data_IF_858626882389
#
_entry.id   IF_858626882389
#
_cell.length_a   1.000
_cell.length_b   1.000
_cell.length_c   1.000
_cell.angle_alpha   90.00
_cell.angle_beta   90.00
_cell.angle_gamma   90.00
#
_symmetry.space_group_name_H-M   'P 1'
#
loop_
_entity.id
_entity.type
_entity.pdbx_description
1 polymer ?
#
# COMPACT_ATOMS: atom_id res chain seq x y z
N UNK A 1 -5.41 3.16 2.53
CA UNK A 1 -3.73 2.42 3.41
C UNK A 1 -4.52 3.16 5.09
N UNK A 2 -5.07 4.09 5.23
CA UNK A 2 -5.14 4.28 6.36
C UNK A 2 -6.21 3.74 7.26
N UNK A 3 -7.35 3.36 6.83
CA UNK A 3 -8.27 2.15 7.33
C UNK A 3 -7.83 1.29 7.30
N UNK A 4 -6.65 0.40 6.49
CA UNK A 4 -5.99 -0.75 6.16
C UNK A 4 -5.16 -1.44 7.51
N UNK A 5 -4.29 0.27 7.51
CA UNK A 5 -3.43 0.33 8.86
C UNK A 5 -3.94 0.16 10.31
N UNK A 6 -5.12 0.69 10.32
CA UNK A 6 -6.05 0.52 11.65
C UNK A 6 -6.53 -0.46 11.80
N UNK A 7 -7.01 -1.03 10.94
CA UNK A 7 -7.97 -2.47 10.82
C UNK A 7 -6.54 -4.18 11.54
N UNK A 8 -5.13 -3.76 10.55
CA UNK A 8 -4.34 -4.30 10.79
C UNK A 8 -3.95 -4.24 12.18
N UNK A 9 -3.82 -2.65 12.56
CA UNK A 9 -3.27 -2.91 14.06
C UNK A 9 -4.13 -3.35 14.91
N UNK A 10 -5.61 -2.72 14.77
CA UNK A 10 -6.75 -3.37 15.76
C UNK A 10 -6.74 -4.94 15.78
N UNK A 11 -6.56 -5.21 14.76
CA UNK A 11 -5.96 -7.12 15.26
C UNK A 11 -5.11 -8.13 15.26
N UNK A 12 -3.98 -6.89 15.55
CA UNK A 12 -2.10 -7.03 15.85
C UNK A 12 -2.82 -6.77 17.65
N UNK A 13 -3.65 -6.11 18.02
CA UNK A 13 -3.76 -5.61 19.44
C UNK A 13 -3.85 -6.58 20.26
N UNK A 14 -4.97 -7.37 20.00
CA UNK A 14 -5.40 -8.99 20.52
C UNK A 14 -4.20 -9.73 20.38
N UNK A 15 -3.44 -10.04 19.95
CA UNK A 15 -2.08 -11.04 20.03
C UNK A 15 -1.34 -10.11 21.01
N UNK A 16 -0.97 -11.40 22.50
CA UNK A 16 -0.21 -10.95 23.05
C UNK A 16 1.04 -10.50 22.90
N UNK A 17 1.74 -11.13 21.73
CA UNK A 17 3.03 -10.75 21.57
C UNK A 17 3.21 -8.98 21.38
N UNK A 18 2.30 -8.70 20.51
CA UNK A 18 2.25 -7.28 19.86
C UNK A 18 1.66 -6.46 20.61
N UNK A 19 0.80 -6.66 21.72
CA UNK A 19 -0.09 -6.09 22.68
C UNK A 19 1.49 -5.33 23.68
N UNK A 20 2.35 -5.72 23.63
CA UNK A 20 3.45 -5.49 24.66
C UNK A 20 4.52 -4.50 23.71
N UNK A 21 4.51 -4.46 22.57
CA UNK A 21 4.90 -4.48 21.24
C UNK A 21 4.59 -3.18 20.73
N UNK A 22 3.15 -3.06 20.71
CA UNK A 22 2.86 -2.10 19.41
C UNK A 22 3.17 -0.40 20.55
N UNK A 23 2.99 -0.05 21.68
CA UNK A 23 3.11 1.22 21.84
C UNK A 23 4.20 1.97 21.49
N UNK A 24 5.46 1.46 21.63
CA UNK A 24 7.22 1.61 21.02
C UNK A 24 7.17 1.91 19.44
N UNK A 25 6.22 1.20 18.78
CA UNK A 25 6.58 1.48 17.11
C UNK A 25 5.38 2.14 16.68
N UNK A 26 4.16 2.65 17.21
CA UNK A 26 3.35 3.50 16.96
C UNK A 26 4.13 4.47 16.04
N UNK A 27 4.79 5.35 16.61
CA UNK A 27 5.73 6.63 15.65
C UNK A 27 5.90 5.55 14.66
N UNK A 28 6.37 4.72 14.19
CA UNK A 28 6.89 4.63 13.08
C UNK A 28 5.90 3.87 12.22
N UNK A 29 4.79 3.10 12.69
CA UNK A 29 3.61 2.56 11.95
C UNK A 29 2.79 3.79 11.49
N UNK A 30 3.06 5.01 12.18
CA UNK A 30 2.25 6.42 11.27
C UNK A 30 3.13 6.60 10.45
N UNK A 31 4.28 7.28 10.57
CA UNK A 31 5.49 7.60 9.36
C UNK A 31 5.43 6.15 8.28
N UNK A 32 5.26 5.44 8.48
CA UNK A 32 5.05 4.72 7.05
C UNK A 32 4.10 4.69 6.75
N UNK A 33 2.75 4.58 7.31
CA UNK A 33 1.47 4.86 6.28
C UNK A 33 1.31 6.47 5.91
N UNK A 34 1.98 7.43 6.28
CA UNK A 34 2.36 8.58 5.79
C UNK A 34 3.17 8.38 4.26
N UNK A 35 4.33 7.68 4.29
CA UNK A 35 5.25 7.47 3.44
C UNK A 35 4.45 6.59 2.22
N UNK A 36 3.46 6.14 2.71
CA UNK A 36 2.66 4.82 1.75
C UNK A 36 2.00 5.49 1.01
N UNK A 37 1.00 6.91 1.74
CA UNK A 37 0.67 7.94 0.88
C UNK A 37 1.23 8.64 0.22
N UNK A 38 2.18 9.37 0.63
CA UNK A 38 2.90 9.95 -0.48
C UNK A 38 3.09 9.05 -1.58
N UNK A 39 3.55 7.77 -1.66
CA UNK A 39 3.90 7.37 -2.60
C UNK A 39 2.14 7.10 -3.54
N UNK A 40 1.74 6.81 -3.07
CA UNK A 40 -0.02 6.98 -4.08
C UNK A 40 -0.34 8.11 -4.44
N UNK A 41 -0.10 9.20 -3.60
CA UNK A 41 -0.33 10.67 -3.92
C UNK A 41 0.48 10.79 -5.69
N UNK A 42 1.53 10.77 -5.25
CA UNK A 42 2.32 10.41 -6.65
C UNK A 42 2.08 9.65 -7.70
N UNK A 43 1.50 8.78 -7.67
CA UNK A 43 0.88 8.08 -8.64
C UNK A 43 -0.51 8.47 -9.07
N UNK A 44 -1.37 8.86 -8.37
CA UNK A 44 -2.49 10.05 -8.54
C UNK A 44 -2.13 11.11 -9.87
N UNK A 45 -1.39 11.61 -8.79
CA UNK A 45 -0.03 12.90 -9.55
C UNK A 45 0.07 12.69 -11.13
N UNK A 46 0.66 11.65 -11.19
CA UNK A 46 0.88 11.57 -12.90
C UNK A 46 -0.01 10.87 -13.55
N UNK A 47 -1.18 9.92 -12.94
CA UNK A 47 -1.77 9.80 -13.53
C UNK A 47 -2.30 10.75 -14.08
N UNK A 48 -2.80 12.27 -13.60
CA UNK A 48 -3.77 13.05 -13.75
C UNK A 48 -3.09 13.87 -14.63
N UNK A 49 -1.85 13.92 -15.16
CA UNK A 49 -0.52 14.83 -15.95
C UNK A 49 -1.06 13.78 -17.01
N UNK A 50 -0.86 12.33 -16.90
CA UNK A 50 -1.36 11.89 -18.40
C UNK A 50 -3.02 11.88 -18.92
N UNK A 51 -3.97 12.22 -18.14
CA UNK A 51 -5.36 12.46 -18.47
C UNK A 51 -5.14 13.66 -18.99
N UNK A 52 -4.79 14.64 -18.59
CA UNK A 52 -4.52 16.05 -18.95
C UNK A 52 -3.75 16.17 -20.56
N UNK A 53 -2.94 15.31 -20.84
CA UNK A 53 -2.10 15.66 -22.22
C UNK A 53 -2.98 14.57 -22.69
N UNK A 54 -3.71 13.97 -22.29
CA UNK A 54 -4.44 12.46 -22.90
C UNK A 54 -3.55 11.25 -23.68
N UNK A 55 -2.44 11.29 -23.18
CA UNK A 55 -1.64 10.44 -22.96
C UNK A 55 -1.40 9.25 -22.14
N UNK A 56 -2.36 7.86 -22.34
CA UNK A 56 -2.04 6.78 -21.34
C UNK A 56 -0.75 6.53 -20.47
N UNK A 57 -1.00 6.51 -19.85
CA UNK A 57 0.78 6.37 -18.55
C UNK A 57 1.34 4.76 -19.42
N UNK A 58 2.49 5.06 -19.50
CA UNK A 58 4.02 3.71 -20.06
C UNK A 58 4.87 3.94 -18.87
N UNK A 59 5.67 2.63 -19.42
CA UNK A 59 7.27 2.71 -18.45
C UNK A 59 7.73 3.90 -18.12
N UNK A 60 7.70 4.58 -19.11
CA UNK A 60 8.73 6.33 -18.50
C UNK A 60 7.85 6.63 -17.17
N UNK A 61 6.67 6.60 -16.89
CA UNK A 61 6.06 7.15 -16.06
C UNK A 61 6.27 5.86 -14.54
N UNK A 62 5.92 4.98 -14.75
CA UNK A 62 6.53 4.16 -14.13
C UNK A 62 8.18 4.02 -13.54
N UNK A 63 8.98 4.07 -14.28
CA UNK A 63 10.47 4.51 -13.79
C UNK A 63 10.75 5.91 -13.23
N UNK A 64 9.81 6.75 -13.49
CA UNK A 64 9.43 8.05 -12.67
C UNK A 64 9.34 7.59 -10.99
N UNK A 65 8.32 7.48 -11.33
CA UNK A 65 7.53 7.01 -9.72
C UNK A 65 8.52 5.64 -9.28
N UNK A 66 8.87 4.58 -9.34
CA UNK A 66 9.92 4.27 -8.84
C UNK A 66 11.36 5.26 -8.38
N UNK A 67 11.92 5.88 -9.13
CA UNK A 67 13.06 6.85 -8.53
C UNK A 67 11.96 7.69 -7.40
N UNK A 68 10.95 8.52 -7.58
CA UNK A 68 10.26 9.07 -6.41
C UNK A 68 10.42 8.26 -5.24
N UNK A 69 9.75 7.08 -5.26
CA UNK A 69 9.47 6.07 -3.84
C UNK A 69 10.81 6.11 -3.23
N UNK A 70 11.79 5.61 -3.81
CA UNK A 70 13.70 5.63 -3.53
C UNK A 70 13.45 6.45 -2.32
N UNK A 71 13.13 8.08 -2.96
CA UNK A 71 13.37 9.40 -2.41
C UNK A 71 12.57 9.22 -1.16
N UNK A 72 11.54 8.88 -1.23
CA UNK A 72 10.56 8.57 -0.35
C UNK A 72 11.19 7.70 0.87
N UNK A 73 11.23 6.50 0.64
CA UNK A 73 11.75 5.78 1.17
C UNK A 73 13.37 5.73 1.90
N UNK A 74 14.44 6.43 1.76
CA UNK A 74 15.47 7.18 1.77
C UNK A 74 15.15 8.05 2.82
N UNK A 75 14.18 8.95 2.52
CA UNK A 75 13.73 10.30 3.89
C UNK A 75 13.03 9.51 5.06
N UNK A 76 12.31 8.18 4.77
CA UNK A 76 11.78 7.79 5.79
C UNK A 76 12.85 7.00 6.56
N UNK A 77 13.97 6.76 5.93
CA UNK A 77 14.85 5.74 6.69
C UNK A 77 15.59 6.57 7.71
N UNK A 78 15.83 7.71 7.40
CA UNK A 78 16.56 9.17 7.41
C UNK A 78 15.96 9.13 8.90
N UNK A 79 14.50 9.95 9.00
CA UNK A 79 13.72 10.11 10.00
C UNK A 79 13.55 9.18 11.01
N UNK A 80 13.27 7.80 10.55
CA UNK A 80 13.01 6.67 11.29
C UNK A 80 14.43 6.48 12.44
N UNK A 81 14.62 6.99 13.68
CA UNK A 81 15.37 6.74 14.28
C UNK A 81 14.63 5.44 15.38
N UNK A 82 15.13 4.05 15.02
CA UNK A 82 14.73 2.98 15.59
C UNK A 82 16.26 2.36 16.29
N UNK A 83 16.38 2.74 17.41
CA UNK A 83 17.71 2.44 18.52
C UNK A 83 17.81 0.21 17.94
N UNK A 84 19.03 0.67 17.65
CA UNK A 84 19.66 -1.05 17.33
C UNK A 84 18.82 -2.44 16.26
N UNK A 85 18.36 -0.95 15.12
CA UNK A 85 17.74 -1.82 14.31
C UNK A 85 18.02 -0.97 12.55
N UNK A 86 19.11 -2.22 12.17
CA UNK A 86 19.54 -1.82 10.86
C UNK A 86 18.88 -1.90 9.55
N UNK A 87 18.01 -1.05 9.32
CA UNK A 87 17.25 -1.07 7.70
C UNK A 87 18.11 -0.98 6.55
N UNK A 88 18.27 -2.22 5.46
CA UNK A 88 18.76 -1.90 4.61
C UNK A 88 18.26 -2.31 3.47
N UNK A 89 17.47 -1.19 2.88
CA UNK A 89 16.79 -1.68 1.76
C UNK A 89 16.96 -2.20 0.60
N UNK A 90 16.91 -3.61 0.23
CA UNK A 90 17.43 -3.80 -1.08
C UNK A 90 16.55 -3.72 -2.38
N UNK A 91 16.91 -2.35 -2.74
CA UNK A 91 15.51 -2.28 -4.02
C UNK A 91 15.35 -2.64 -5.09
N UNK A 92 16.24 -4.03 -5.20
CA UNK A 92 16.10 -4.55 -6.57
C UNK A 92 15.04 -6.00 -6.10
N UNK A 93 15.22 -6.39 -5.13
CA UNK A 93 14.25 -6.99 -4.28
C UNK A 93 12.70 -7.19 -4.47
N UNK A 94 12.38 -5.79 -4.38
CA UNK A 94 11.24 -5.16 -4.33
C UNK A 94 10.80 -4.11 -5.45
N UNK A 95 11.12 -4.13 -6.14
CA UNK A 95 10.85 -3.05 -7.02
C UNK A 95 10.22 -3.56 -8.50
N UNK A 96 10.32 -4.94 -8.49
CA UNK A 96 9.26 -5.30 -9.34
C UNK A 96 7.22 -5.66 -8.90
N UNK A 97 7.76 -5.88 -7.63
CA UNK A 97 6.20 -6.04 -7.09
C UNK A 97 5.67 -4.59 -6.66
N UNK A 98 6.86 -3.30 -6.81
CA UNK A 98 6.50 -2.28 -6.38
C UNK A 98 5.82 -1.26 -7.96
N UNK A 99 6.71 -1.92 -8.96
CA UNK A 99 6.42 -1.62 -10.21
C UNK A 99 4.83 -1.91 -10.64
N UNK A 100 4.71 -3.16 -10.13
CA UNK A 100 3.53 -4.09 -10.34
C UNK A 100 2.11 -3.02 -9.67
N UNK A 101 2.33 -2.58 -8.39
CA UNK A 101 1.21 -1.95 -7.52
C UNK A 101 1.43 -0.91 -8.49
N UNK A 102 1.98 -0.02 -8.74
CA UNK A 102 2.24 1.86 -9.14
C UNK A 102 1.25 1.43 -11.19
N UNK A 103 1.96 0.29 -11.59
CA UNK A 103 1.02 0.26 -12.87
C UNK A 103 -0.09 -0.20 -12.84
N UNK A 104 -1.04 -1.40 -11.37
CA UNK A 104 -2.59 -1.38 -11.69
C UNK A 104 -3.04 0.20 -11.12
N UNK A 105 -2.49 0.73 -10.08
CA UNK A 105 -3.15 2.34 -9.88
C UNK A 105 -2.93 3.16 -9.88
N UNK A 106 -1.82 3.49 -11.36
CA UNK A 106 -1.57 4.45 -12.33
C UNK A 106 -3.10 4.08 -13.69
N UNK A 107 -2.93 3.47 -14.01
CA UNK A 107 -3.86 2.51 -14.92
C UNK A 107 -5.28 2.75 -14.58
N UNK A 108 -5.67 1.92 -13.43
CA UNK A 108 -7.13 2.33 -12.97
C UNK A 108 -7.27 3.85 -12.12
N UNK A 109 -6.75 4.61 -11.91
CA UNK A 109 -7.11 6.19 -11.80
C UNK A 109 -7.10 6.76 -13.04
N UNK A 110 -6.10 6.69 -14.20
CA UNK A 110 -5.95 6.92 -15.00
C UNK A 110 -7.17 6.88 -15.78
N UNK A 111 -8.06 5.78 -16.02
CA UNK A 111 -9.36 5.27 -16.71
C UNK A 111 -10.49 5.97 -16.02
N UNK A 112 -10.30 6.30 -14.48
CA UNK A 112 -11.50 7.41 -13.74
C UNK A 112 -11.13 8.46 -14.09
N UNK A 113 -10.30 8.90 -13.99
CA UNK A 113 -10.01 10.37 -14.26
C UNK A 113 -10.26 10.86 -15.68
N UNK A 114 -10.17 9.72 -16.65
CA UNK A 114 -10.85 9.68 -18.19
C UNK A 114 -12.61 10.21 -18.12
N UNK A 115 -13.01 8.85 -17.34
CA UNK A 115 -14.70 9.10 -17.26
C UNK A 115 -15.41 10.58 -16.11
N UNK A 116 -14.10 11.14 -15.38
CA UNK A 116 -14.60 12.29 -14.61
C UNK A 116 -14.71 13.29 -15.19
N UNK A 117 -14.12 13.51 -16.41
CA UNK A 117 -14.45 14.76 -17.52
C UNK A 117 -15.18 14.52 -18.31
N UNK A 118 -16.45 13.62 -18.32
CA UNK A 118 -17.48 12.94 -18.68
C UNK A 118 -18.76 13.21 -17.78
N UNK A 119 -18.24 13.01 -16.68
CA UNK A 119 -19.50 12.20 -15.48
C UNK A 119 -18.61 13.46 -13.72
N UNK A 120 -18.98 14.15 -13.60
CA UNK A 120 -17.87 14.89 -12.56
C UNK A 120 -18.18 14.38 -10.77
N UNK A 121 -18.68 12.96 -10.92
CA UNK A 121 -18.59 12.64 -9.79
C UNK A 121 -17.80 11.54 -9.92
N UNK A 122 -16.69 11.12 -8.62
CA UNK A 122 -16.08 10.03 -8.50
C UNK A 122 -16.56 8.49 -8.69
N UNK A 123 -17.64 8.77 -8.01
CA UNK A 123 -18.47 7.00 -7.43
C UNK A 123 -19.10 7.16 -8.99
N UNK A 124 -19.71 7.77 -10.19
CA UNK A 124 -19.87 7.19 -10.88
C UNK A 124 -18.74 7.33 -12.26
N UNK A 125 -17.75 7.82 -11.97
CA UNK A 125 -16.51 7.69 -12.69
C UNK A 125 -16.07 6.46 -12.70
N UNK A 126 -15.95 5.72 -11.36
CA UNK A 126 -16.03 4.16 -10.77
C UNK A 126 -16.62 3.29 -11.51
N UNK A 127 -17.76 3.44 -11.51
CA UNK A 127 -19.22 2.81 -11.69
C UNK A 127 -18.75 2.07 -13.46
N UNK A 128 -18.37 3.25 -14.15
CA UNK A 128 -18.32 3.41 -15.53
C UNK A 128 -16.71 3.13 -15.80
N UNK A 129 -16.06 2.71 -15.24
CA UNK A 129 -14.83 1.89 -15.33
C UNK A 129 -15.01 0.46 -14.95
N UNK A 130 -15.60 0.07 -13.45
CA UNK A 130 -15.43 -0.95 -12.79
C UNK A 130 -17.07 -1.42 -12.43
N UNK A 131 -16.97 -2.25 -12.64
CA UNK A 131 -18.08 -3.26 -11.57
C UNK A 131 -17.89 -3.49 -10.66
N UNK A 132 -18.96 -3.68 -9.49
CA UNK A 132 -18.54 -3.93 -7.53
C UNK A 132 -17.00 -4.53 -7.64
N UNK A 133 -17.67 -6.04 -8.56
CA UNK A 133 -16.89 -7.34 -8.41
C UNK A 133 -15.25 -7.06 -8.36
N UNK A 134 -14.74 -6.32 -10.09
CA UNK A 134 -13.49 -5.92 -10.09
C UNK A 134 -13.05 -4.65 -9.46
N UNK A 135 -13.98 -3.74 -9.05
CA UNK A 135 -13.69 -2.70 -7.82
C UNK A 135 -12.89 -3.42 -6.49
N UNK A 136 -13.63 -4.35 -6.23
CA UNK A 136 -13.50 -4.82 -5.05
C UNK A 136 -12.02 -5.54 -5.12
N UNK A 137 -11.63 -6.33 -6.16
CA UNK A 137 -10.53 -7.19 -6.62
C UNK A 137 -9.39 -6.01 -7.39
N UNK A 138 -9.74 -4.66 -7.63
CA UNK A 138 -8.83 -3.81 -7.43
C UNK A 138 -7.98 -3.11 -6.52
N UNK A 139 -8.39 -3.16 -5.65
CA UNK A 139 -8.46 -2.63 -3.93
C UNK A 139 -7.94 -3.30 -3.66
N UNK A 140 -8.49 -4.86 -3.69
CA UNK A 140 -7.89 -6.24 -2.75
C UNK A 140 -6.51 -6.66 -3.56
N UNK A 141 -6.44 -6.07 -5.10
CA UNK A 141 -5.21 -6.77 -5.39
C UNK A 141 -4.02 -5.68 -5.25
N UNK A 142 -4.02 -4.00 -5.02
CA UNK A 142 -3.12 -3.51 -4.59
C UNK A 142 -2.51 -3.75 -3.39
N UNK A 143 -3.56 -3.90 -2.22
CA UNK A 143 -3.38 -4.06 -0.94
C UNK A 143 -2.42 -5.21 -0.58
N UNK A 144 -2.85 -6.57 -2.07
CA UNK A 144 -2.27 -7.54 -1.09
C UNK A 144 -0.61 -7.78 -1.85
N UNK A 145 -0.66 -7.02 -3.13
CA UNK A 145 0.59 -6.11 -3.65
C UNK A 145 1.80 -5.80 -2.73
N UNK A 146 1.42 -5.24 -1.66
CA UNK A 146 1.94 -3.97 -0.99
C UNK A 146 2.16 -4.95 0.87
N UNK A 147 0.96 -5.60 0.61
CA UNK A 147 1.50 -7.02 1.78
C UNK A 147 3.03 -7.80 1.59
N UNK A 148 3.02 -8.45 -0.27
CA UNK A 148 4.30 -8.82 -0.23
C UNK A 148 5.40 -7.96 -0.46
N UNK A 149 5.12 -6.68 -0.97
CA UNK A 149 6.27 -5.60 -0.86
C UNK A 149 7.21 -5.71 0.89
N UNK A 150 5.92 -5.28 1.41
CA UNK A 150 6.00 -5.27 3.51
C UNK A 150 6.96 -6.59 3.47
N UNK A 151 6.52 -7.99 3.46
CA UNK A 151 6.93 -9.22 3.82
C UNK A 151 8.27 -9.40 3.39
N UNK A 152 8.71 -8.99 1.67
CA UNK A 152 10.13 -8.76 1.12
C UNK A 152 11.12 -7.69 2.00
N UNK A 153 10.31 -7.05 2.55
CA UNK A 153 10.99 -6.07 3.09
C UNK A 153 11.52 -5.93 4.11
N UNK A 154 10.44 -7.44 5.21
CA UNK A 154 11.10 -7.76 6.28
C UNK A 154 12.34 -8.91 6.15
N UNK A 155 12.39 -9.58 5.29
CA UNK A 155 13.90 -10.31 4.96
C UNK A 155 15.29 -9.31 5.18
N UNK A 156 15.16 -7.92 4.99
CA UNK A 156 15.82 -7.30 4.41
C UNK A 156 16.21 -6.40 5.68
N UNK A 157 15.52 -6.72 6.81
CA UNK A 157 15.72 -6.16 8.42
C UNK A 157 16.81 -6.88 9.08
N UNK A 158 18.37 -6.47 9.14
CA UNK A 158 19.37 -7.11 10.04
C UNK A 158 18.69 -7.22 11.47
N UNK A 159 18.61 -8.72 11.73
CA UNK A 159 18.43 -8.79 13.21
C UNK A 159 19.24 -9.85 13.71
N UNK A 160 19.63 -9.88 15.24
CA UNK A 160 20.44 -10.68 15.37
C UNK A 160 20.00 -12.73 15.15
N UNK A 161 20.76 -12.82 15.14
CA UNK A 161 20.79 -14.66 14.57
C UNK A 161 19.43 -15.60 15.95
N UNK A 162 19.98 -14.71 17.00
CA UNK A 162 19.10 -15.81 17.96
C UNK A 162 17.57 -15.49 17.82
N UNK A 163 16.96 -14.16 17.30
CA UNK A 163 15.93 -13.29 16.63
C UNK A 163 14.76 -13.99 15.74
N UNK A 164 15.50 -14.62 14.86
CA UNK A 164 15.18 -14.87 13.57
C UNK A 164 13.42 -16.02 14.27
N UNK A 165 13.62 -16.55 14.93
CA UNK A 165 12.54 -17.68 14.91
C UNK A 165 11.22 -16.52 15.37
N UNK A 166 11.25 -15.14 16.44
CA UNK A 166 10.48 -14.07 16.98
C UNK A 166 10.22 -13.89 15.81
N UNK A 167 11.10 -13.47 14.85
CA UNK A 167 10.66 -13.17 13.65
C UNK A 167 10.06 -13.42 12.72
N UNK A 168 9.94 -14.53 12.53
CA UNK A 168 8.74 -15.17 11.68
C UNK A 168 7.73 -15.32 11.66
N UNK A 169 7.84 -15.61 13.17
CA UNK A 169 6.69 -15.95 13.91
C UNK A 169 5.70 -14.42 14.32
N UNK A 170 6.35 -13.30 14.42
CA UNK A 170 5.98 -11.84 14.18
C UNK A 170 5.38 -11.41 12.86
N UNK A 171 5.96 -12.16 11.65
CA UNK A 171 6.18 -11.75 10.19
C UNK A 171 4.49 -12.44 10.03
N UNK A 172 4.15 -13.72 10.27
CA UNK A 172 3.48 -14.55 9.78
C UNK A 172 2.01 -14.12 10.42
N UNK A 173 2.08 -13.28 11.69
CA UNK A 173 1.52 -13.05 12.44
C UNK A 173 0.40 -11.35 12.15
N UNK A 174 1.27 -10.69 11.48
CA UNK A 174 1.45 -9.25 10.58
C UNK A 174 0.84 -9.21 9.47
N UNK A 175 1.83 -10.51 8.60
CA UNK A 175 1.16 -11.09 7.25
C UNK A 175 -0.44 -11.91 7.52
N UNK A 176 -1.25 -11.94 8.55
CA UNK A 176 -2.26 -12.52 8.61
C UNK A 176 -2.92 -11.57 9.01
N UNK A 177 -3.04 -10.60 9.65
CA UNK A 177 -3.60 -9.27 10.40
C UNK A 177 -3.58 -8.67 8.79
N UNK A 178 -2.94 -8.29 8.36
CA UNK A 178 -2.40 -7.47 6.79
C UNK A 178 -3.67 -8.27 5.76
N UNK A 179 -3.63 -9.53 5.63
CA UNK A 179 -4.57 -10.15 4.93
C UNK A 179 -5.90 -10.22 4.68
N UNK A 180 -6.45 -10.35 6.50
CA UNK A 180 -7.92 -10.30 6.93
C UNK A 180 -8.22 -8.52 6.72
N UNK A 181 -7.29 -7.28 6.48
CA UNK A 181 -7.77 -6.02 6.77
C UNK A 181 -7.94 -5.87 5.36
N UNK A 182 -7.04 -6.63 4.56
CA UNK A 182 -7.05 -6.01 2.67
C UNK A 182 -8.50 -6.50 2.32
N UNK A 183 -8.74 -7.75 2.71
CA UNK A 183 -10.32 -8.11 2.30
C UNK A 183 -11.29 -7.27 2.82
N UNK A 184 -11.11 -7.00 4.34
CA UNK A 184 -12.66 -6.12 4.69
C UNK A 184 -12.77 -4.40 4.21
N UNK A 185 -11.34 -4.10 4.21
CA UNK A 185 -11.12 -2.50 3.28
C UNK A 185 -11.83 -2.94 1.82
N UNK A 186 -11.44 -3.78 0.93
CA UNK A 186 -11.89 -4.20 -0.21
C UNK A 186 -13.29 -4.34 -0.05
N UNK A 187 -13.86 -4.95 0.74
CA UNK A 187 -15.36 -5.02 1.26
C UNK A 187 -16.02 -3.60 1.47
N UNK A 188 -15.24 -3.30 2.29
CA UNK A 188 -16.43 -1.87 2.53
C UNK A 188 -16.41 -0.34 2.01
N UNK A 189 -14.97 -0.56 0.46
CA UNK A 189 -15.01 0.09 -0.62
C UNK A 189 -15.58 -0.11 -1.55
N UNK A 190 -16.14 -1.59 -1.70
CA UNK A 190 -16.97 -1.48 -2.68
C UNK A 190 -18.39 -1.60 -2.00
N UNK A 191 -18.36 -1.58 -0.88
CA UNK A 191 -19.99 -1.16 -0.40
C UNK A 191 -20.55 0.37 -0.53
N UNK A 192 -19.13 0.85 -0.07
CA UNK A 192 -19.18 2.56 -0.09
C UNK A 192 -19.34 3.54 -1.86
N UNK A 193 -19.05 2.57 -2.45
CA UNK A 193 -18.92 3.12 -3.84
C UNK A 193 -19.97 2.31 -5.19
N UNK A 194 -20.70 1.04 -4.25
CA UNK A 194 -21.64 0.77 -5.35
C UNK A 194 -23.06 -0.20 -4.42
N UNK A 195 -22.93 0.04 -3.06
CA UNK A 195 -24.21 -0.39 -2.31
C UNK A 195 -24.03 -1.98 -1.24
N UNK A 196 -24.70 -2.07 -0.81
CA UNK A 196 -25.10 -3.46 -0.34
C UNK A 196 -25.93 -4.18 -1.56
N UNK A 197 -24.85 -5.61 -1.59
CA UNK A 197 -25.36 -6.33 -2.50
C UNK A 197 -26.35 -7.14 -1.41
N UNK A 198 -27.89 -6.84 -1.56
CA UNK A 198 -28.82 -8.34 -1.22
C UNK A 198 -28.57 -9.44 -1.74
#
# INVERSE_FOLDING_TARGET
MHEFNGQTLATLKHNPFFKLLLPPFSGFLLDNVRKEIEKDHAVIEVAFQSSRQQSPPGDREIRILLQKAREIDRQFVRKSHMPNIGIQIRHEDIEAIRAERMRLLLDGVYRILQQMEKQPRLRKAIQAVLDRGQFHEFILKILNLYIDETRLLSNSLKLPLTMRRARDTALSAVTKAMLGAAAKVADECAVIMFGMSF
#
